data_IF_145350977210
#
_entry.id   IF_145350977210
#
_cell.length_a   1.000
_cell.length_b   1.000
_cell.length_c   1.000
_cell.angle_alpha   90.00
_cell.angle_beta   90.00
_cell.angle_gamma   90.00
#
_symmetry.space_group_name_H-M   'P 1'
#
loop_
_entity.id
_entity.type
_entity.pdbx_description
1 polymer ?
#
# COMPACT_ATOMS: atom_id res chain seq x y z
N UNK A 1 -4.71 33.49 24.52
CA UNK A 1 -4.05 33.48 23.47
C UNK A 1 -4.30 32.41 22.63
N UNK A 2 -5.02 33.00 21.32
CA UNK A 2 -5.20 31.73 20.60
C UNK A 2 -3.72 30.87 19.50
N UNK A 3 -3.44 30.02 20.21
CA UNK A 3 -2.25 29.62 19.38
C UNK A 3 -2.81 28.71 17.90
N UNK A 4 -2.27 29.36 16.83
CA UNK A 4 -2.82 28.97 15.67
C UNK A 4 -1.74 27.38 15.42
N UNK A 5 -2.73 26.68 14.77
CA UNK A 5 -2.57 24.83 14.70
C UNK A 5 -1.57 25.56 13.02
N UNK A 6 -0.35 24.60 13.35
CA UNK A 6 0.22 24.20 12.06
C UNK A 6 -0.32 23.51 11.01
N UNK A 7 -0.93 24.17 10.03
CA UNK A 7 -1.69 22.96 8.79
C UNK A 7 0.25 22.09 8.00
N UNK A 8 0.01 20.79 8.18
CA UNK A 8 0.86 20.04 7.11
C UNK A 8 0.28 19.66 5.87
N UNK A 9 1.24 19.30 5.08
CA UNK A 9 0.40 19.38 3.76
C UNK A 9 -0.34 17.75 3.56
N UNK A 10 0.30 16.87 4.16
CA UNK A 10 -0.50 15.61 4.52
C UNK A 10 -0.06 14.80 6.00
N UNK A 11 -1.23 13.92 6.27
CA UNK A 11 -0.65 13.62 7.36
C UNK A 11 -1.16 11.71 7.02
N UNK A 12 -0.78 11.15 8.03
CA UNK A 12 -1.36 9.63 8.36
C UNK A 12 -1.35 9.49 9.51
N UNK A 13 -3.32 8.80 9.20
CA UNK A 13 -4.43 8.33 10.19
C UNK A 13 -4.49 7.27 10.04
N UNK A 14 -4.26 6.08 10.95
CA UNK A 14 -5.20 4.80 10.56
C UNK A 14 -4.64 4.41 9.59
N UNK A 15 -3.46 4.74 9.05
CA UNK A 15 -2.98 4.14 7.77
C UNK A 15 -3.34 4.46 6.78
N UNK A 16 -4.62 5.55 6.59
CA UNK A 16 -4.65 6.43 5.21
C UNK A 16 -4.12 7.54 5.46
N UNK A 17 -3.57 8.42 4.11
CA UNK A 17 -2.92 9.15 4.20
C UNK A 17 -3.81 10.15 3.70
N UNK A 18 -4.16 11.22 4.61
CA UNK A 18 -4.63 12.58 4.56
C UNK A 18 -4.20 13.68 3.76
N UNK A 19 -4.57 13.97 2.84
CA UNK A 19 -3.89 15.15 1.97
C UNK A 19 -4.58 16.77 2.62
N UNK A 20 -3.91 17.84 2.22
CA UNK A 20 -4.73 18.95 2.87
C UNK A 20 -5.46 19.66 1.43
N UNK A 21 -5.11 19.03 0.64
CA UNK A 21 -5.77 19.24 -0.94
C UNK A 21 -7.28 18.36 -1.27
N UNK A 22 -7.36 17.59 0.09
CA UNK A 22 -8.11 16.47 0.07
C UNK A 22 -8.23 15.43 -1.16
N UNK A 23 -6.66 15.68 -1.75
CA UNK A 23 -7.07 14.67 -2.89
C UNK A 23 -6.17 13.58 -2.27
N UNK A 24 -7.02 12.42 -2.65
CA UNK A 24 -6.30 10.89 -2.48
C UNK A 24 -5.20 10.43 -3.14
N UNK A 25 -4.46 10.95 -4.38
CA UNK A 25 -3.59 10.55 -5.21
C UNK A 25 -2.45 9.94 -4.75
N UNK A 26 -1.99 10.57 -3.48
CA UNK A 26 -0.96 10.13 -2.54
C UNK A 26 -1.27 8.65 -1.70
N UNK A 27 -2.55 8.49 -1.69
CA UNK A 27 -2.46 7.21 -0.83
C UNK A 27 -3.22 6.17 -1.90
N UNK A 28 -3.47 6.35 -3.15
CA UNK A 28 -3.65 5.82 -4.25
C UNK A 28 -2.28 5.01 -4.73
N UNK A 29 -1.66 5.75 -4.94
CA UNK A 29 -0.03 5.88 -5.40
C UNK A 29 0.40 4.71 -4.29
N UNK A 30 0.17 4.88 -3.25
CA UNK A 30 1.00 4.11 -2.29
C UNK A 30 0.62 2.87 -2.16
N UNK A 31 -0.83 2.76 -2.14
CA UNK A 31 -1.53 1.54 -2.45
C UNK A 31 -1.26 0.68 -3.59
N UNK A 32 -1.27 1.03 -4.65
CA UNK A 32 -0.63 0.73 -5.54
C UNK A 32 0.43 0.09 -5.44
N UNK A 33 1.44 0.85 -5.38
CA UNK A 33 2.84 0.36 -4.67
C UNK A 33 3.14 -0.88 -4.01
N UNK A 34 2.43 -0.80 -3.11
CA UNK A 34 2.09 -1.83 -1.79
C UNK A 34 2.00 -3.29 -2.60
N UNK A 35 0.71 -3.37 -3.24
CA UNK A 35 -0.04 -4.56 -4.68
C UNK A 35 1.30 -4.93 -5.47
N UNK A 36 1.82 -3.91 -5.84
CA UNK A 36 2.73 -4.65 -7.36
C UNK A 36 3.80 -5.06 -6.29
N UNK A 37 4.67 -4.72 -5.40
CA UNK A 37 5.34 -5.13 -4.68
C UNK A 37 4.81 -7.03 -4.38
N UNK A 38 3.74 -6.93 -3.66
CA UNK A 38 3.10 -8.26 -3.57
C UNK A 38 2.75 -9.26 -5.14
N UNK A 39 2.27 -8.86 -6.00
CA UNK A 39 2.52 -9.42 -6.90
C UNK A 39 3.89 -9.65 -7.57
N UNK A 40 5.10 -8.94 -7.35
CA UNK A 40 5.93 -8.80 -7.74
C UNK A 40 6.90 -10.09 -6.73
N UNK A 41 6.25 -10.44 -5.78
CA UNK A 41 6.81 -11.90 -5.23
C UNK A 41 6.29 -13.20 -5.37
N UNK A 42 5.10 -12.47 -5.85
CA UNK A 42 4.12 -13.80 -6.69
C UNK A 42 4.78 -14.60 -8.01
N UNK A 43 4.91 -13.40 -8.44
CA UNK A 43 5.46 -13.50 -9.65
C UNK A 43 7.01 -13.83 -10.36
N UNK A 44 7.79 -13.98 -9.03
CA UNK A 44 9.41 -14.82 -8.69
C UNK A 44 9.03 -15.76 -8.32
N UNK A 45 7.92 -16.16 -7.14
CA UNK A 45 7.72 -17.45 -6.87
C UNK A 45 7.27 -18.13 -7.68
N UNK A 46 6.30 -17.90 -8.65
CA UNK A 46 6.18 -18.66 -10.25
C UNK A 46 6.91 -19.04 -11.15
N UNK A 47 7.60 -17.94 -10.81
CA UNK A 47 9.56 -18.28 -11.99
C UNK A 47 10.47 -19.33 -11.84
N UNK A 48 10.32 -19.29 -10.23
CA UNK A 48 10.82 -20.53 -9.37
C UNK A 48 10.34 -22.37 -9.12
N UNK A 49 9.14 -21.97 -10.33
CA UNK A 49 8.54 -23.37 -10.59
C UNK A 49 8.08 -24.00 -9.36
N UNK A 50 7.55 -23.25 -8.09
CA UNK A 50 7.21 -23.34 -7.28
C UNK A 50 5.38 -24.44 -7.09
N UNK A 51 5.36 -25.27 -6.74
CA UNK A 51 3.98 -25.75 -6.48
C UNK A 51 2.64 -24.92 -6.51
N UNK A 52 1.66 -25.26 -7.39
CA UNK A 52 0.69 -23.96 -7.49
C UNK A 52 -0.43 -23.62 -6.26
N UNK A 53 -0.11 -24.69 -5.07
CA UNK A 53 -0.93 -24.58 -3.89
C UNK A 53 0.09 -23.82 -3.15
N UNK A 54 1.10 -23.99 -3.07
CA UNK A 54 1.94 -22.86 -2.39
C UNK A 54 2.06 -21.48 -3.29
N UNK A 55 1.58 -21.27 -4.43
CA UNK A 55 1.56 -19.99 -4.82
C UNK A 55 -0.32 -19.56 -4.57
N UNK A 56 -1.20 -20.92 -4.51
CA UNK A 56 -2.48 -20.14 -4.16
C UNK A 56 -2.23 -19.77 -2.56
N UNK A 57 -2.04 -20.21 -1.21
CA UNK A 57 -1.57 -20.17 -0.01
C UNK A 57 -0.72 -18.17 0.09
N UNK A 58 0.39 -18.31 -1.24
CA UNK A 58 1.17 -17.08 -0.72
C UNK A 58 -0.08 -16.00 -1.29
N UNK A 59 -0.49 -16.12 -1.85
CA UNK A 59 -1.70 -15.23 -2.56
C UNK A 59 -2.88 -14.73 -1.44
N UNK A 60 -3.35 -15.52 -1.38
CA UNK A 60 -4.34 -15.54 -0.01
C UNK A 60 -4.13 -15.07 1.27
N UNK A 61 -2.42 -14.91 1.13
CA UNK A 61 -2.05 -14.54 2.99
C UNK A 61 -1.81 -12.95 2.41
N UNK A 62 -1.02 -12.73 1.59
CA UNK A 62 0.11 -11.82 1.12
C UNK A 62 -0.63 -10.43 0.50
N UNK A 63 -1.49 -11.06 -0.44
CA UNK A 63 -2.37 -10.05 -1.26
C UNK A 63 -3.51 -9.73 -0.21
#
# INVERSE_FOLDING_TARGET
MNSTVPTVASFRFLGTTISQDLKWDTHIDATIKKAQQRLYFLRQLRKFNLPQELLIHFYSAVI
#
